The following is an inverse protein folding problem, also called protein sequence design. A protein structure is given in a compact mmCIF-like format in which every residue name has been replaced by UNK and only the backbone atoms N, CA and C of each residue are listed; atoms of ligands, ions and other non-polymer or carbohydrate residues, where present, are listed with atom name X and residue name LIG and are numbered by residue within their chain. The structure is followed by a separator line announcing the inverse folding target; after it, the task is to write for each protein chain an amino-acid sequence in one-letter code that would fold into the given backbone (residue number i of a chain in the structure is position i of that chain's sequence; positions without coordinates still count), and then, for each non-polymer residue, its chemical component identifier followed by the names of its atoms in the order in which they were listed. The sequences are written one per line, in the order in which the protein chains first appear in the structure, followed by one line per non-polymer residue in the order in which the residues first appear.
data_IF_576338534322
#
_entry.id   IF_576338534322
#
_cell.length_a   1.000
_cell.length_b   1.000
_cell.length_c   1.000
_cell.angle_alpha   90.00
_cell.angle_beta   90.00
_cell.angle_gamma   90.00
#
_symmetry.space_group_name_H-M   'P 1'
#
loop_
_entity.id
_entity.type
_entity.pdbx_description
1 polymer ?
#
# COMPACT_ATOMS: atom_id res chain seq x y z
N UNK A 1 -2.23 12.71 -17.99
CA UNK A 1 -0.74 12.98 -18.17
C UNK A 1 -0.08 12.01 -16.71
N UNK A 2 -0.19 12.55 -15.42
CA UNK A 2 0.51 12.25 -14.53
C UNK A 2 -0.26 11.55 -13.60
N UNK A 3 -2.07 11.59 -13.53
CA UNK A 3 -3.12 11.16 -12.85
C UNK A 3 -3.84 10.13 -13.13
N UNK A 4 -4.33 8.88 -12.15
CA UNK A 4 -5.25 8.17 -12.41
C UNK A 4 -5.81 7.93 -11.15
N UNK A 5 -7.22 7.49 -11.47
CA UNK A 5 -8.02 7.16 -10.33
C UNK A 5 -8.29 5.93 -10.12
N UNK A 6 -8.93 5.69 -9.00
CA UNK A 6 -8.68 4.07 -8.39
C UNK A 6 -10.68 4.04 -9.03
N UNK A 7 -10.68 3.25 -9.66
CA UNK A 7 -12.03 3.03 -10.46
C UNK A 7 -13.32 4.14 -10.65
N UNK A 8 -14.49 3.71 -11.29
CA UNK A 8 -15.86 4.01 -11.34
C UNK A 8 -16.40 5.64 -11.10
N UNK A 9 -15.16 6.88 -11.23
CA UNK A 9 -15.24 7.79 -11.61
C UNK A 9 -15.32 8.67 -13.05
N UNK A 10 -15.92 7.50 -13.80
CA UNK A 10 -16.40 7.79 -15.19
C UNK A 10 -17.43 9.07 -15.00
N UNK A 11 -17.37 9.47 -14.25
CA UNK A 11 -18.43 10.86 -14.15
C UNK A 11 -18.11 11.95 -15.40
N UNK A 12 -19.65 12.24 -15.46
CA UNK A 12 -19.65 13.67 -16.48
C UNK A 12 -18.33 14.69 -16.27
N UNK A 13 -18.11 14.83 -17.91
CA UNK A 13 -16.69 15.59 -17.68
C UNK A 13 -17.04 17.20 -16.63
N UNK A 14 -16.11 17.28 -15.96
CA UNK A 14 -16.22 18.21 -14.99
C UNK A 14 -15.87 19.62 -15.26
N UNK A 15 -17.03 20.71 -15.04
CA UNK A 15 -16.69 21.99 -15.57
C UNK A 15 -15.25 22.58 -15.13
N UNK A 16 -14.81 23.15 -15.94
CA UNK A 16 -13.16 24.04 -16.00
C UNK A 16 -13.35 24.86 -14.62
N UNK A 17 -12.25 24.90 -14.31
CA UNK A 17 -12.06 26.21 -13.21
C UNK A 17 -12.17 27.38 -13.73
N UNK A 18 -11.81 27.63 -15.07
CA UNK A 18 -11.70 28.78 -15.67
C UNK A 18 -11.85 28.58 -17.39
N UNK A 19 -12.28 30.04 -17.88
CA UNK A 19 -12.70 29.40 -19.74
C UNK A 19 -10.55 29.21 -20.72
N UNK A 20 -10.11 29.77 -19.92
CA UNK A 20 -8.29 29.10 -20.22
C UNK A 20 -8.15 27.94 -20.05
N UNK A 21 -9.26 27.26 -19.06
CA UNK A 21 -8.64 26.12 -18.60
C UNK A 21 -9.51 24.99 -19.18
N UNK A 22 -10.46 25.25 -20.03
CA UNK A 22 -11.42 24.31 -21.08
C UNK A 22 -11.11 24.58 -21.91
N UNK A 23 -10.34 25.60 -22.90
CA UNK A 23 -9.76 25.69 -23.79
C UNK A 23 -8.31 24.97 -23.87
N UNK A 24 -7.80 24.96 -23.00
CA UNK A 24 -5.97 23.96 -22.84
C UNK A 24 -6.37 22.31 -22.48
N UNK A 25 -7.73 22.14 -21.87
CA UNK A 25 -8.28 20.83 -21.89
C UNK A 25 -8.98 20.22 -23.25
N UNK A 26 -9.34 21.49 -24.08
CA UNK A 26 -9.99 20.54 -25.21
C UNK A 26 -8.99 20.25 -26.09
N UNK A 27 -7.40 21.41 -26.42
CA UNK A 27 -6.44 20.80 -26.97
C UNK A 27 -5.85 19.60 -26.87
N UNK A 28 -5.88 19.44 -25.11
CA UNK A 28 -5.52 17.57 -24.86
C UNK A 28 -6.16 17.12 -25.06
N UNK A 29 -7.55 17.30 -24.82
CA UNK A 29 -8.56 15.39 -25.49
C UNK A 29 -8.28 16.02 -26.75
N UNK A 30 -8.06 16.58 -28.01
CA UNK A 30 -7.99 16.48 -29.12
C UNK A 30 -6.54 16.03 -29.52
N UNK A 31 -5.43 16.05 -28.97
CA UNK A 31 -4.30 16.04 -29.55
C UNK A 31 -4.58 14.03 -28.96
N UNK A 32 -4.62 14.42 -27.62
CA UNK A 32 -4.95 12.87 -27.64
C UNK A 32 -5.63 11.96 -28.67
N UNK A 33 -6.92 12.07 -29.00
CA UNK A 33 -8.20 11.87 -30.11
C UNK A 33 -7.03 11.28 -31.53
N UNK A 34 -6.61 12.17 -31.66
CA UNK A 34 -5.49 12.16 -32.68
C UNK A 34 -4.20 10.87 -32.47
N UNK A 35 -3.92 11.12 -31.46
CA UNK A 35 -2.66 10.24 -30.92
C UNK A 35 -3.12 8.58 -30.96
N UNK A 36 -4.26 8.78 -30.84
CA UNK A 36 -5.32 7.11 -30.08
C UNK A 36 -5.43 7.03 -31.75
N UNK A 37 -6.09 7.48 -33.12
CA UNK A 37 -5.95 7.08 -33.92
C UNK A 37 -4.82 7.01 -34.65
N UNK A 38 -3.70 6.99 -34.21
CA UNK A 38 -2.76 6.60 -35.34
C UNK A 38 -1.97 5.38 -34.23
N UNK A 39 -2.00 5.09 -33.01
CA UNK A 39 -2.21 3.98 -32.15
C UNK A 39 -2.81 3.21 -32.71
N UNK A 40 -4.37 2.96 -32.62
CA UNK A 40 -4.89 2.30 -33.87
C UNK A 40 -4.52 1.86 -35.08
N UNK A 41 -3.83 2.97 -36.46
CA UNK A 41 -3.76 2.86 -37.37
C UNK A 41 -2.45 1.68 -37.20
N UNK A 42 -1.31 2.12 -36.58
CA UNK A 42 -0.67 1.33 -36.48
C UNK A 42 -0.54 -0.32 -35.35
N UNK A 43 -1.81 -0.59 -34.92
CA UNK A 43 -1.75 -1.56 -33.81
C UNK A 43 -0.72 -1.49 -32.69
N UNK A 44 -0.64 -0.19 -32.35
CA UNK A 44 0.20 -0.03 -31.15
C UNK A 44 -1.13 -0.02 -30.01
N UNK A 45 -0.44 -0.45 -28.80
CA UNK A 45 -1.02 -0.28 -27.27
C UNK A 45 -1.60 1.27 -26.88
N UNK A 46 -2.88 1.54 -27.07
CA UNK A 46 -3.72 2.64 -26.67
C UNK A 46 -3.36 3.57 -25.28
N UNK A 47 -2.86 4.89 -25.53
CA UNK A 47 -3.00 5.39 -24.27
C UNK A 47 -4.31 5.77 -23.97
N UNK A 48 -4.24 5.46 -22.47
CA UNK A 48 -5.07 5.78 -21.71
C UNK A 48 -5.79 7.43 -21.80
N UNK A 49 -6.95 7.63 -21.72
CA UNK A 49 -7.40 8.63 -21.88
C UNK A 49 -7.09 9.83 -20.85
N UNK A 50 -6.85 11.07 -20.78
CA UNK A 50 -6.63 11.66 -20.00
C UNK A 50 -7.41 12.23 -18.54
N UNK A 51 -7.59 11.68 -17.80
CA UNK A 51 -8.63 11.72 -16.68
C UNK A 51 -8.08 13.02 -15.65
N UNK A 52 -9.51 13.86 -15.77
CA UNK A 52 -9.52 15.44 -15.42
C UNK A 52 -10.16 15.55 -13.76
N UNK A 53 -9.94 14.54 -13.56
CA UNK A 53 -10.59 14.59 -11.42
C UNK A 53 -9.66 15.45 -10.77
N UNK A 54 -8.18 15.52 -11.22
CA UNK A 54 -7.45 16.46 -10.51
C UNK A 54 -7.12 17.35 -10.92
N UNK A 55 -7.78 18.24 -11.38
CA UNK A 55 -8.12 19.48 -12.14
C UNK A 55 -8.50 20.77 -10.61
N UNK A 56 -9.36 20.55 -10.67
CA UNK A 56 -10.06 21.13 -9.31
C UNK A 56 -9.38 20.92 -7.90
N UNK A 57 -8.43 19.96 -7.84
CA UNK A 57 -7.79 20.17 -6.36
C UNK A 57 -6.84 20.79 -6.44
N UNK A 58 -6.01 20.46 -8.02
CA UNK A 58 -4.52 21.32 -8.44
C UNK A 58 -4.69 23.18 -8.76
N UNK A 59 -5.98 23.22 -9.08
CA UNK A 59 -6.17 24.75 -9.33
C UNK A 59 -6.79 24.99 -7.90
N UNK A 60 -7.32 24.39 -7.01
CA UNK A 60 -7.47 25.58 -5.31
C UNK A 60 -6.05 25.78 -5.09
N UNK A 61 -5.39 24.49 -4.93
CA UNK A 61 -4.35 24.83 -5.06
C UNK A 61 -3.05 25.35 -5.11
N UNK A 62 -3.17 25.96 -6.13
CA UNK A 62 -2.21 26.43 -7.10
C UNK A 62 -2.68 28.32 -6.58
N UNK A 63 -4.23 28.34 -6.35
CA UNK A 63 -4.73 29.33 -5.65
C UNK A 63 -4.77 30.36 -4.52
N UNK A 64 -3.85 28.55 -3.63
CA UNK A 64 -3.38 29.41 -2.05
C UNK A 64 -5.01 28.49 -1.54
N UNK A 65 -5.47 27.92 -2.03
CA UNK A 65 -6.71 27.44 -0.65
C UNK A 65 -6.17 26.28 0.21
N UNK A 66 -6.65 25.78 1.61
CA UNK A 66 -6.18 25.33 2.55
C UNK A 66 -5.92 23.59 2.33
N UNK A 67 -5.72 22.77 2.86
CA UNK A 67 -5.67 21.46 2.15
C UNK A 67 -7.37 20.93 2.36
N UNK A 68 -7.84 21.21 3.58
CA UNK A 68 -9.41 20.88 3.46
C UNK A 68 -9.84 21.21 2.20
N UNK A 69 -9.94 22.23 2.22
CA UNK A 69 -11.23 22.89 1.04
C UNK A 69 -10.45 22.86 -0.68
N UNK A 70 -9.44 22.05 -0.61
CA UNK A 70 -8.75 21.57 -1.53
C UNK A 70 -9.28 20.51 -2.01
N UNK A 71 -9.43 19.18 -1.16
CA UNK A 71 -9.87 18.25 -1.22
C UNK A 71 -11.89 17.98 -1.13
N UNK A 72 -12.28 18.68 -0.29
CA UNK A 72 -13.67 19.35 -0.43
C UNK A 72 -14.23 19.27 -1.79
N UNK A 73 -15.39 18.06 -1.96
CA UNK A 73 -15.91 17.54 -2.87
C UNK A 73 -15.15 16.91 -3.77
N UNK A 74 -13.85 16.24 -3.45
CA UNK A 74 -13.06 14.53 -4.17
C UNK A 74 -13.14 13.30 -3.28
N UNK A 75 -12.53 12.84 -3.69
CA UNK A 75 -12.57 11.21 -2.86
C UNK A 75 -10.79 10.78 -2.52
N UNK A 76 -9.90 12.22 -3.20
CA UNK A 76 -9.04 11.79 -3.12
C UNK A 76 -8.36 11.62 -1.02
N UNK A 77 -7.56 11.04 -1.28
CA UNK A 77 -7.11 11.07 0.08
C UNK A 77 -5.87 11.99 0.27
N UNK A 78 -5.63 13.05 1.36
CA UNK A 78 -4.94 14.02 1.55
C UNK A 78 -3.15 13.32 1.12
N UNK A 79 -2.64 12.35 1.61
CA UNK A 79 -1.52 11.98 0.67
C UNK A 79 -1.59 11.47 -0.64
N UNK A 80 -2.69 10.95 -1.41
CA UNK A 80 -2.57 10.82 -2.88
C UNK A 80 -2.62 12.34 -3.31
N UNK A 81 -3.62 13.27 -2.80
CA UNK A 81 -3.11 14.60 -3.38
C UNK A 81 -1.89 15.02 -3.49
N UNK A 82 -1.25 14.64 -2.50
CA UNK A 82 0.49 15.33 -1.92
C UNK A 82 1.21 14.99 -3.01
N UNK A 83 1.05 13.06 -2.73
CA UNK A 83 1.63 12.12 -4.18
C UNK A 83 1.82 13.11 -5.39
N UNK A 84 0.33 13.13 -6.17
CA UNK A 84 0.31 13.39 -7.35
C UNK A 84 0.41 14.79 -7.26
N UNK A 85 0.50 16.11 -6.55
CA UNK A 85 0.45 17.50 -6.78
C UNK A 85 2.38 17.83 -6.87
N UNK A 86 3.22 16.56 -6.09
CA UNK A 86 4.78 16.61 -6.57
C UNK A 86 4.91 15.96 -8.14
N UNK A 87 4.39 15.10 -8.34
CA UNK A 87 4.08 14.85 -9.80
C UNK A 87 4.07 15.54 -10.94
N UNK A 88 2.91 16.53 -10.49
CA UNK A 88 2.88 17.48 -11.54
C UNK A 88 3.86 19.10 -11.43
N UNK A 89 4.35 19.18 -10.65
CA UNK A 89 5.40 20.06 -10.36
C UNK A 89 7.05 19.20 -10.92
N UNK A 90 7.09 18.19 -10.80
CA UNK A 90 8.05 17.41 -11.74
C UNK A 90 8.34 17.37 -12.80
N UNK A 91 6.81 17.45 -13.67
CA UNK A 91 6.69 17.65 -14.73
C UNK A 91 6.52 18.53 -15.23
N UNK A 92 6.07 19.76 -14.56
CA UNK A 92 6.42 21.52 -15.27
C UNK A 92 7.65 21.74 -14.91
N UNK A 93 8.49 21.29 -14.29
CA UNK A 93 9.95 21.27 -13.79
C UNK A 93 10.95 20.68 -15.23
N UNK A 94 10.00 19.24 -16.28
CA UNK A 94 10.43 19.07 -16.85
C UNK A 94 10.41 19.68 -17.93
N UNK A 95 9.09 20.13 -18.39
CA UNK A 95 8.47 21.08 -19.65
C UNK A 95 9.48 22.04 -19.40
N UNK A 96 10.00 22.57 -18.07
CA UNK A 96 10.63 23.70 -18.27
C UNK A 96 12.04 23.50 -18.95
N UNK A 97 12.92 22.90 -18.54
CA UNK A 97 13.67 22.30 -19.77
C UNK A 97 14.00 22.38 -21.23
N UNK A 98 12.55 21.81 -21.77
CA UNK A 98 12.64 22.09 -23.40
C UNK A 98 12.81 23.18 -23.98
N UNK A 99 13.92 23.14 -24.85
CA UNK A 99 14.42 24.68 -25.43
C UNK A 99 13.25 24.85 -26.56
N UNK A 100 13.36 26.32 -26.30
CA UNK A 100 12.27 27.21 -27.87
C UNK A 100 11.08 27.62 -26.83
N UNK A 101 10.23 26.63 -25.59
CA UNK A 101 9.51 27.04 -24.90
C UNK A 101 9.76 28.33 -24.01
N UNK A 102 9.61 29.81 -24.73
CA UNK A 102 9.73 30.77 -24.56
C UNK A 102 7.95 31.16 -23.79
N UNK A 103 7.31 30.66 -23.56
CA UNK A 103 6.27 31.12 -22.49
C UNK A 103 6.34 30.66 -20.97
N UNK A 104 6.71 29.15 -20.66
CA UNK A 104 6.69 28.81 -19.51
C UNK A 104 7.87 29.52 -18.08
N UNK A 105 8.84 30.37 -19.06
CA UNK A 105 10.03 29.94 -17.70
C UNK A 105 9.88 31.23 -16.93
N UNK A 106 9.03 32.85 -16.93
CA UNK A 106 9.05 33.54 -15.58
C UNK A 106 8.09 33.52 -14.66
N UNK A 107 6.70 32.90 -15.33
CA UNK A 107 5.58 32.37 -14.16
C UNK A 107 5.82 31.36 -13.25
N UNK A 108 6.46 30.04 -13.78
CA UNK A 108 6.94 29.43 -12.87
C UNK A 108 7.86 29.27 -11.56
N UNK A 109 8.88 30.52 -12.15
CA UNK A 109 10.00 30.46 -11.29
C UNK A 109 9.33 31.57 -9.54
N UNK A 110 8.35 32.12 -9.92
CA UNK A 110 7.51 33.11 -9.01
C UNK A 110 6.49 32.02 -8.29
N UNK A 111 5.73 31.19 -8.85
CA UNK A 111 5.35 30.10 -8.73
C UNK A 111 6.33 29.09 -7.47
N UNK A 112 7.23 29.21 -7.59
CA UNK A 112 8.20 27.92 -6.86
C UNK A 112 8.28 28.57 -5.86
N UNK A 113 8.33 29.53 -5.79
CA UNK A 113 8.34 30.10 -3.68
C UNK A 113 7.38 30.07 -3.20
N UNK A 114 6.60 30.56 -3.72
CA UNK A 114 5.22 30.23 -2.90
C UNK A 114 4.97 28.50 -2.61
N UNK A 115 4.71 27.80 -3.80
CA UNK A 115 5.04 26.34 -3.80
C UNK A 115 5.47 25.94 -2.45
N UNK A 116 6.75 26.17 -2.62
CA UNK A 116 8.07 25.64 -1.27
C UNK A 116 7.50 26.29 -0.20
N UNK A 117 7.43 27.35 0.04
CA UNK A 117 6.77 28.12 0.48
C UNK A 117 6.03 27.66 1.59
N UNK A 118 4.88 27.53 0.80
CA UNK A 118 3.66 26.46 1.57
C UNK A 118 3.96 25.13 2.16
N UNK A 119 4.75 24.30 0.52
CA UNK A 119 5.51 22.80 1.49
C UNK A 119 6.04 22.83 2.63
N UNK A 120 6.92 24.17 2.81
CA UNK A 120 7.85 24.09 4.20
C UNK A 120 6.44 25.13 5.08
N UNK A 121 5.73 25.50 5.00
CA UNK A 121 4.21 25.72 5.98
C UNK A 121 3.12 25.09 6.19
N UNK A 122 3.19 23.67 5.22
CA UNK A 122 2.26 22.69 5.80
C UNK A 122 2.83 21.22 6.43
N UNK A 123 4.30 21.43 6.02
CA UNK A 123 5.22 20.52 6.81
C UNK A 123 5.23 20.86 8.00
N UNK A 124 5.77 22.29 7.69
CA UNK A 124 5.85 23.40 9.77
C UNK A 124 4.26 22.96 10.26
N UNK A 125 3.50 23.64 9.60
CA UNK A 125 2.05 23.10 10.43
C UNK A 125 1.99 21.76 10.80
N UNK A 126 1.71 21.02 9.85
CA UNK A 126 1.92 19.64 10.80
C UNK A 126 3.26 19.32 11.65
N UNK A 127 4.47 19.97 11.82
CA UNK A 127 5.62 19.95 12.73
C UNK A 127 5.32 21.01 13.89
N UNK A 128 4.56 21.81 14.14
CA UNK A 128 4.41 22.98 14.77
C UNK A 128 2.80 23.23 15.33
N UNK A 129 1.70 22.33 14.66
CA UNK A 129 0.44 22.59 15.67
C UNK A 129 0.38 21.04 16.79
N UNK A 130 1.45 21.14 17.32
CA UNK A 130 1.46 20.12 18.45
C UNK A 130 2.39 20.91 19.91
N UNK A 131 1.90 22.20 19.87
CA UNK A 131 1.28 22.88 21.29
C UNK A 131 -0.21 22.78 21.54
N UNK A 132 -0.64 21.84 21.65
CA UNK A 132 -2.02 21.34 22.28
C UNK A 132 -1.72 21.46 23.82
N UNK A 133 -2.54 22.58 24.59
CA UNK A 133 -2.44 22.37 26.12
C UNK A 133 -3.09 21.05 26.72
N UNK A 134 -2.31 20.45 27.73
CA UNK A 134 -2.24 19.41 27.73
C UNK A 134 -3.42 18.81 28.54
N UNK A 135 -4.74 18.63 27.98
CA UNK A 135 -5.35 17.55 28.18
C UNK A 135 -5.88 16.13 27.66
N UNK A 136 -5.18 15.34 28.11
CA UNK A 136 -5.55 13.99 27.96
C UNK A 136 -6.69 13.11 27.36
N UNK A 137 -6.01 13.10 26.21
CA UNK A 137 -7.14 12.59 25.54
C UNK A 137 -6.34 11.06 24.81
N UNK A 138 -7.13 10.25 26.27
CA UNK A 138 -6.58 8.60 26.33
C UNK A 138 -7.33 8.00 24.66
N UNK A 139 -6.59 7.80 23.44
CA UNK A 139 -7.17 7.15 22.88
C UNK A 139 -6.79 5.49 22.85
N UNK A 140 -7.43 5.05 23.52
CA UNK A 140 -7.48 3.56 24.08
C UNK A 140 -8.05 2.88 22.58
N UNK A 141 -7.30 2.52 22.13
CA UNK A 141 -7.68 1.03 21.42
C UNK A 141 -8.02 -0.15 22.23
N UNK A 142 -9.10 -0.71 22.38
CA UNK A 142 -9.83 -2.03 22.77
C UNK A 142 -8.54 -2.94 21.94
N UNK A 143 -8.35 -3.05 22.88
CA UNK A 143 -7.41 -4.56 23.00
C UNK A 143 -6.04 -5.09 23.03
N UNK A 144 -5.02 -4.36 23.08
CA UNK A 144 -3.80 -4.47 23.63
C UNK A 144 -2.91 -3.98 24.90
N UNK A 145 -2.78 -4.28 26.46
CA UNK A 145 -2.05 -3.43 27.27
C UNK A 145 -1.31 -2.88 26.99
N UNK A 146 -1.10 -1.72 26.50
CA UNK A 146 0.79 -1.03 26.67
C UNK A 146 1.13 -1.52 27.98
N UNK A 147 2.38 -2.33 27.13
CA UNK A 147 3.14 -2.61 28.41
C UNK A 147 3.67 -1.58 29.17
N UNK A 148 3.28 -1.17 30.17
CA UNK A 148 3.83 -0.09 30.86
C UNK A 148 5.48 -0.29 31.15
N UNK A 149 6.10 -0.08 30.29
CA UNK A 149 7.66 -0.04 30.18
C UNK A 149 7.66 1.44 30.93
N UNK A 150 8.60 1.19 32.16
CA UNK A 150 9.52 2.64 32.51
C UNK A 150 9.73 3.13 31.84
N UNK A 151 8.98 5.16 31.56
CA UNK A 151 9.40 5.86 30.81
C UNK A 151 10.97 6.18 30.97
N UNK A 152 12.16 5.92 30.24
CA UNK A 152 13.43 5.82 30.13
C UNK A 152 14.13 7.27 29.77
N UNK A 153 14.39 8.01 29.92
CA UNK A 153 15.14 8.84 29.22
C UNK A 153 16.81 8.31 28.54
N UNK A 154 16.87 8.71 27.42
CA UNK A 154 18.08 7.76 27.01
C UNK A 154 18.88 9.11 25.88
N UNK A 155 20.46 9.25 26.41
CA UNK A 155 21.02 10.16 26.17
C UNK A 155 22.06 9.54 25.04
N UNK A 156 21.98 9.89 23.60
CA UNK A 156 22.92 9.35 22.68
C UNK A 156 24.05 10.25 22.69
N UNK A 157 25.17 10.09 22.54
CA UNK A 157 26.34 11.18 22.65
C UNK A 157 27.52 10.52 21.99
N UNK A 158 28.37 11.58 21.68
CA UNK A 158 29.93 11.04 21.10
C UNK A 158 29.51 11.02 19.63
N UNK A 159 28.91 11.25 18.66
CA UNK A 159 28.33 10.60 17.09
C UNK A 159 28.16 12.04 16.57
N UNK A 160 28.04 11.57 15.52
CA UNK A 160 27.03 12.32 14.21
C UNK A 160 25.64 12.39 14.45
N UNK A 161 24.82 13.19 14.29
CA UNK A 161 23.82 12.63 14.49
C UNK A 161 23.14 13.73 12.72
N UNK A 162 22.71 12.78 12.10
CA UNK A 162 21.99 13.63 10.84
C UNK A 162 20.48 13.90 11.10
N UNK A 163 20.50 14.93 11.34
CA UNK A 163 18.69 15.58 11.08
C UNK A 163 18.67 17.28 10.55
N UNK A 164 17.83 16.94 9.69
CA UNK A 164 17.60 18.33 9.64
C UNK A 164 17.19 19.91 10.50
N UNK A 165 17.20 18.85 11.43
CA UNK A 165 17.02 20.70 12.97
C UNK A 165 18.54 21.27 13.25
N UNK A 166 19.62 20.46 12.98
CA UNK A 166 20.77 20.51 13.53
C UNK A 166 21.60 19.86 12.46
N UNK A 167 22.22 20.09 11.79
CA UNK A 167 23.20 19.56 10.97
C UNK A 167 24.72 19.26 11.26
N UNK A 168 25.25 20.22 12.87
CA UNK A 168 26.37 19.65 13.08
C UNK A 168 26.09 19.33 14.63
N UNK A 169 24.63 18.38 14.84
CA UNK A 169 24.05 17.68 16.09
C UNK A 169 25.31 17.00 16.50
N UNK A 170 26.11 16.64 17.34
CA UNK A 170 26.64 15.34 17.90
C UNK A 170 26.18 14.22 19.02
N UNK A 171 24.81 15.02 19.54
CA UNK A 171 24.19 13.97 21.00
C UNK A 171 23.01 14.12 20.59
N UNK A 172 21.94 13.48 21.13
CA UNK A 172 20.20 13.46 21.25
C UNK A 172 20.03 12.75 22.22
N UNK A 173 18.83 13.43 22.58
CA UNK A 173 17.96 13.12 23.89
C UNK A 173 16.66 12.27 23.34
N UNK A 174 15.96 11.35 24.29
CA UNK A 174 15.44 10.29 23.16
C UNK A 174 14.12 10.27 25.05
N UNK A 175 12.99 10.82 25.11
CA UNK A 175 12.47 10.44 25.87
C UNK A 175 11.30 9.72 25.58
N UNK A 176 10.84 8.75 26.03
CA UNK A 176 10.52 7.23 26.15
C UNK A 176 10.38 6.97 23.57
N UNK A 177 9.29 7.16 23.21
CA UNK A 177 9.05 7.36 21.70
C UNK A 177 9.26 8.68 21.00
N UNK A 178 9.48 9.79 21.51
CA UNK A 178 10.12 10.92 21.76
C UNK A 178 11.58 11.29 21.28
N UNK A 179 11.78 12.24 20.33
CA UNK A 179 13.40 12.78 20.11
C UNK A 179 13.12 14.17 21.32
N UNK A 180 13.51 14.16 22.31
CA UNK A 180 13.43 16.07 23.34
C UNK A 180 14.18 16.87 23.03
N UNK A 181 15.46 16.26 22.37
CA UNK A 181 16.70 17.28 22.48
C UNK A 181 17.51 16.62 21.06
N UNK A 182 18.06 17.69 20.54
CA UNK A 182 19.31 17.39 19.50
C UNK A 182 20.43 18.65 19.92
N UNK A 183 21.58 18.30 19.65
CA UNK A 183 22.69 19.14 19.90
C UNK A 183 24.30 18.68 20.19
N UNK A 184 25.09 19.37 20.56
CA UNK A 184 26.31 19.13 20.80
C UNK A 184 26.98 18.46 22.10
N UNK A 185 27.91 18.20 21.96
CA UNK A 185 28.84 16.97 23.30
C UNK A 185 28.61 18.14 24.16
N UNK A 186 29.15 19.31 24.25
CA UNK A 186 29.25 20.21 25.27
C UNK A 186 27.46 20.82 26.13
N UNK A 187 26.69 20.93 25.14
CA UNK A 187 25.26 21.32 25.74
C UNK A 187 24.58 19.56 26.01
N UNK A 188 24.86 18.64 25.78
CA UNK A 188 24.77 17.29 26.05
C UNK A 188 25.31 17.37 27.68
N UNK A 189 26.70 17.39 28.06
CA UNK A 189 27.33 17.59 29.27
C UNK A 189 26.80 18.39 30.21
N UNK A 190 26.07 19.67 29.83
CA UNK A 190 25.45 20.09 30.71
C UNK A 190 24.09 20.48 30.94
N UNK A 191 23.26 19.05 30.36
CA UNK A 191 21.92 18.99 30.40
C UNK A 191 21.80 17.59 30.80
N UNK A 192 23.18 16.73 31.21
CA UNK A 192 23.09 14.89 31.65
C UNK A 192 22.96 15.05 32.94
N UNK A 193 22.08 13.70 33.09
CA UNK A 193 21.19 14.01 34.66
C UNK A 193 21.44 12.55 35.27
N UNK A 194 21.76 11.87 36.52
CA UNK A 194 22.01 10.74 36.74
C UNK A 194 20.72 9.14 36.48
N UNK A 195 19.67 10.10 36.00
CA UNK A 195 18.25 9.42 35.82
C UNK A 195 18.30 8.94 34.34
N UNK A 196 19.20 9.32 33.76
CA UNK A 196 19.57 9.28 32.07
C UNK A 196 20.12 8.32 32.34
N UNK A 197 20.04 7.07 31.12
CA UNK A 197 21.09 6.39 30.69
C UNK A 197 21.50 6.76 29.81
N UNK A 198 23.37 6.72 29.44
CA UNK A 198 23.81 7.45 28.52
C UNK A 198 24.59 5.63 27.56
N UNK A 199 24.14 6.24 26.34
CA UNK A 199 24.82 5.54 25.39
C UNK A 199 26.18 6.27 24.06
N UNK A 200 27.17 5.73 24.18
CA UNK A 200 28.20 6.75 23.48
C UNK A 200 28.21 5.90 22.21
N UNK A 201 27.99 6.46 21.28
CA UNK A 201 27.63 6.19 20.02
C UNK A 201 29.35 6.14 19.73
N UNK A 202 30.59 6.59 20.22
CA UNK A 202 31.80 6.31 19.83
C UNK A 202 32.26 6.74 18.35
N UNK A 203 31.78 7.76 17.76
CA UNK A 203 31.43 8.53 16.42
C UNK A 203 30.86 7.84 15.11
N UNK A 204 30.07 7.45 15.81
CA UNK A 204 29.38 6.46 14.99
C UNK A 204 28.12 7.66 14.48
N UNK A 205 27.81 7.30 13.14
CA UNK A 205 26.29 7.98 12.65
C UNK A 205 25.18 7.21 13.37
N UNK A 206 24.34 8.31 13.58
CA UNK A 206 22.81 8.44 14.27
C UNK A 206 21.95 9.18 13.09
N UNK A 207 21.39 7.87 12.59
CA UNK A 207 19.98 8.97 11.08
C UNK A 207 19.01 8.29 11.31
N UNK A 208 18.06 8.81 10.64
CA UNK A 208 16.51 8.06 10.51
C UNK A 208 16.56 6.74 10.22
N UNK A 209 16.00 6.54 10.57
CA UNK A 209 15.73 4.81 10.28
C UNK A 209 14.80 5.26 8.71
N UNK A 210 14.89 3.91 8.00
CA UNK A 210 14.02 4.15 6.44
C UNK A 210 12.34 3.66 6.62
N UNK A 211 11.91 4.52 5.85
CA UNK A 211 10.36 4.22 5.96
C UNK A 211 10.17 3.53 4.50
N UNK A 212 9.36 2.53 4.64
CA UNK A 212 8.52 1.86 3.40
C UNK A 212 7.02 2.12 3.52
N UNK A 213 7.37 3.55 2.12
CA UNK A 213 5.39 3.91 2.13
C UNK A 213 4.56 2.85 1.02
N UNK A 214 4.89 2.09 0.82
CA UNK A 214 4.06 0.99 0.09
C UNK A 214 5.10 -0.74 0.66
N UNK A 215 4.67 -1.28 1.26
CA UNK A 215 4.70 -2.58 1.23
C UNK A 215 3.18 -4.01 1.58
N UNK A 216 3.87 -5.21 0.68
CA UNK A 216 2.27 -5.92 1.10
C UNK A 216 2.91 -6.94 2.57
N UNK A 217 3.13 -6.21 3.64
CA UNK A 217 4.07 -7.23 4.57
C UNK A 217 3.59 -8.20 4.83
N UNK A 218 2.26 -8.63 4.54
CA UNK A 218 1.42 -10.32 4.89
C UNK A 218 1.74 -11.33 3.65
N UNK A 219 2.17 -10.71 2.40
CA UNK A 219 3.04 -11.41 1.34
C UNK A 219 4.55 -11.53 0.97
N UNK A 220 4.76 -10.72 2.15
CA UNK A 220 6.06 -10.41 2.07
C UNK A 220 7.03 -11.42 3.56
N UNK A 221 5.72 -11.95 4.38
CA UNK A 221 5.88 -12.55 5.45
C UNK A 221 6.01 -14.03 4.99
N UNK A 222 5.11 -14.26 3.93
CA UNK A 222 4.56 -15.55 3.50
C UNK A 222 5.57 -15.90 2.75
N UNK A 223 6.28 -15.18 1.46
CA UNK A 223 7.03 -15.45 0.81
C UNK A 223 8.16 -15.61 1.16
N UNK A 224 8.93 -14.78 2.16
CA UNK A 224 9.94 -15.56 3.57
C UNK A 224 10.05 -17.13 3.74
N UNK A 225 8.40 -17.24 4.16
CA UNK A 225 8.29 -18.79 5.31
C UNK A 225 8.24 -19.84 4.18
N UNK A 226 7.92 -19.36 2.55
CA UNK A 226 7.62 -19.99 1.88
C UNK A 226 8.62 -20.51 1.28
N UNK A 227 8.62 -21.61 0.50
CA UNK A 227 9.54 -22.95 -0.75
C UNK A 227 9.91 -21.55 -1.83
N UNK A 228 10.90 -21.53 -1.46
CA UNK A 228 11.94 -20.27 -2.56
C UNK A 228 12.50 -21.77 -3.71
N UNK A 229 11.77 -21.31 -4.79
CA UNK A 229 12.25 -22.16 -6.17
C UNK A 229 12.66 -21.98 -7.43
N UNK A 230 13.35 -20.45 -7.08
CA UNK A 230 13.74 -19.81 -8.12
C UNK A 230 15.61 -20.66 -8.27
N UNK A 231 15.99 -21.58 -7.52
CA UNK A 231 16.93 -22.09 -8.16
C UNK A 231 16.72 -23.35 -9.14
N UNK A 232 14.98 -24.39 -8.74
CA UNK A 232 15.15 -25.73 -9.80
C UNK A 232 15.04 -25.09 -10.97
N UNK A 233 15.38 -26.53 -11.62
CA UNK A 233 16.07 -26.64 -13.24
C UNK A 233 15.12 -27.67 -13.47
N UNK A 234 14.02 -28.55 -13.07
CA UNK A 234 13.65 -29.34 -13.39
C UNK A 234 11.90 -29.54 -13.02
N UNK A 235 10.88 -29.90 -13.39
CA UNK A 235 10.06 -30.36 -12.63
C UNK A 235 9.80 -31.42 -11.69
N UNK A 236 10.90 -32.25 -11.60
CA UNK A 236 11.41 -33.59 -10.59
C UNK A 236 11.90 -32.79 -9.54
N UNK A 237 12.87 -31.96 -9.50
CA UNK A 237 13.34 -30.99 -8.24
C UNK A 237 12.83 -30.25 -7.92
N UNK A 238 11.71 -29.29 -8.87
CA UNK A 238 10.08 -28.93 -7.93
C UNK A 238 9.52 -30.02 -7.23
N UNK A 239 9.12 -31.17 -7.65
CA UNK A 239 8.20 -32.41 -6.83
C UNK A 239 9.18 -32.40 -5.85
N UNK A 240 10.49 -32.74 -5.61
CA UNK A 240 11.15 -32.90 -4.51
C UNK A 240 11.37 -31.87 -3.73
N UNK A 241 11.13 -30.41 -3.96
CA UNK A 241 11.15 -29.86 -3.04
C UNK A 241 9.50 -29.45 -2.25
N UNK A 242 8.10 -30.23 -3.05
CA UNK A 242 7.10 -30.04 -2.24
C UNK A 242 7.11 -31.33 -1.37
N UNK A 243 7.53 -32.19 -2.20
CA UNK A 243 7.20 -33.65 -1.15
C UNK A 243 8.47 -33.16 0.50
N UNK A 244 9.05 -32.77 -0.01
CA UNK A 244 10.09 -32.44 1.40
C UNK A 244 9.11 -31.08 2.34
N UNK A 245 8.81 -30.25 1.62
CA UNK A 245 7.73 -29.36 2.78
C UNK A 245 6.60 -29.88 3.19
N UNK A 246 6.04 -30.82 2.43
CA UNK A 246 4.87 -31.71 2.32
C UNK A 246 4.60 -32.20 3.91
N UNK A 247 6.36 -33.10 4.55
CA UNK A 247 6.54 -33.77 4.74
C UNK A 247 6.82 -32.94 6.55
N UNK A 248 7.38 -32.16 6.58
CA UNK A 248 8.07 -31.10 7.52
C UNK A 248 6.57 -30.24 7.72
N UNK A 249 5.55 -30.45 7.26
CA UNK A 249 4.23 -29.76 7.08
C UNK A 249 3.33 -30.61 7.99
N UNK A 250 2.74 -30.54 9.22
CA UNK A 250 2.02 -31.51 9.63
C UNK A 250 1.07 -32.24 9.37
N UNK A 251 -0.49 -32.42 9.85
CA UNK A 251 -1.50 -32.47 9.39
C UNK A 251 -2.44 -31.16 8.65
N UNK A 252 -1.90 -30.18 8.74
CA UNK A 252 -2.44 -29.45 7.93
C UNK A 252 -2.07 -27.98 7.91
N UNK A 253 -2.29 -27.28 6.58
CA UNK A 253 -1.68 -26.05 6.23
C UNK A 253 -1.58 -26.30 4.57
N UNK A 254 -1.10 -25.37 4.41
CA UNK A 254 -0.86 -25.33 2.42
C UNK A 254 0.43 -25.38 2.11
N UNK A 255 0.69 -25.75 1.31
CA UNK A 255 2.38 -25.97 0.81
C UNK A 255 2.21 -24.87 -0.26
N UNK A 256 3.00 -23.86 0.42
CA UNK A 256 3.18 -22.29 -0.30
C UNK A 256 4.68 -22.33 -0.67
N UNK A 257 4.80 -22.03 -1.92
CA UNK A 257 6.08 -21.70 -2.86
C UNK A 257 6.04 -20.49 -3.75
N UNK A 258 6.98 -20.19 -4.99
CA UNK A 258 7.03 -19.24 -5.14
C UNK A 258 8.44 -18.99 -5.92
N UNK A 259 8.54 -18.87 -7.03
CA UNK A 259 10.15 -18.00 -8.07
C UNK A 259 10.10 -18.79 -8.78
N UNK A 260 9.58 -20.33 -9.04
CA UNK A 260 9.87 -21.43 -10.59
C UNK A 260 9.44 -20.36 -11.52
N UNK A 261 10.31 -21.10 -12.64
CA UNK A 261 10.28 -20.76 -13.80
C UNK A 261 10.81 -21.73 -15.16
N UNK A 262 9.72 -22.08 -15.45
CA UNK A 262 9.76 -23.35 -16.82
C UNK A 262 10.44 -22.96 -17.75
N UNK A 263 10.91 -21.92 -17.96
CA UNK A 263 11.69 -21.21 -19.44
C UNK A 263 13.07 -21.28 -18.80
N UNK A 264 13.57 -21.76 -17.80
CA UNK A 264 14.75 -21.84 -17.85
C UNK A 264 15.39 -23.20 -17.10
N UNK A 265 14.37 -24.58 -17.77
CA UNK A 265 14.70 -25.46 -16.93
C UNK A 265 14.90 -26.84 -17.55
N UNK A 266 15.81 -27.48 -17.96
CA UNK A 266 16.34 -28.46 -18.80
C UNK A 266 15.48 -29.10 -19.94
N UNK A 267 14.67 -29.04 -19.34
CA UNK A 267 13.25 -29.43 -19.84
C UNK A 267 11.86 -29.11 -19.76
N UNK A 268 11.06 -28.10 -20.32
CA UNK A 268 10.65 -27.12 -20.34
C UNK A 268 9.08 -27.55 -20.10
N UNK A 269 8.91 -28.58 -19.61
CA UNK A 269 7.50 -29.36 -18.76
C UNK A 269 7.28 -28.97 -17.62
N UNK A 270 6.10 -28.63 -17.15
CA UNK A 270 5.30 -28.95 -15.99
C UNK A 270 5.20 -30.16 -15.47
N UNK A 271 5.14 -29.80 -14.41
CA UNK A 271 4.39 -31.33 -13.32
C UNK A 271 2.96 -31.75 -13.83
N UNK A 272 2.80 -33.08 -14.07
CA UNK A 272 1.08 -33.38 -14.14
C UNK A 272 0.49 -32.97 -12.72
N UNK A 273 -0.80 -32.99 -12.54
CA UNK A 273 -2.15 -32.90 -11.55
C UNK A 273 -1.48 -34.18 -10.45
N UNK A 274 -1.19 -35.06 -11.03
CA UNK A 274 -1.16 -36.60 -10.21
C UNK A 274 0.18 -36.71 -9.97
N UNK A 275 1.66 -36.19 -10.58
CA UNK A 275 2.75 -35.56 -9.89
C UNK A 275 2.75 -34.90 -8.44
N UNK A 276 2.29 -33.99 -8.82
CA UNK A 276 2.49 -32.99 -7.75
C UNK A 276 1.38 -32.93 -6.54
N UNK A 277 0.04 -34.00 -7.09
CA UNK A 277 -0.59 -34.28 -5.70
C UNK A 277 0.07 -35.21 -5.34
N UNK A 278 0.97 -36.45 -5.48
CA UNK A 278 1.89 -37.82 -5.38
C UNK A 278 2.66 -36.75 -4.31
N UNK A 279 3.52 -35.63 -4.86
CA UNK A 279 4.23 -34.95 -3.76
C UNK A 279 3.97 -34.24 -2.92
N UNK A 280 2.63 -33.87 -2.88
CA UNK A 280 1.38 -33.21 -1.87
C UNK A 280 1.54 -34.36 -0.79
N UNK A 281 1.35 -35.25 -1.02
CA UNK A 281 0.42 -36.36 -0.09
C UNK A 281 -0.57 -36.09 0.07
N UNK A 282 -1.29 -35.55 -1.11
CA UNK A 282 -2.83 -35.03 -0.55
C UNK A 282 -3.04 -33.78 -0.41
N UNK A 283 -2.12 -32.87 -0.45
CA UNK A 283 -2.12 -31.51 0.72
C UNK A 283 -2.35 -30.67 -0.05
N UNK A 284 -3.23 -29.51 0.12
CA UNK A 284 -3.32 -28.18 -1.46
C UNK A 284 -1.96 -27.86 -1.13
N UNK A 285 -1.60 -27.67 -2.53
CA UNK A 285 -0.41 -26.85 -3.00
C UNK A 285 -0.66 -25.50 -3.74
N UNK A 286 0.24 -24.05 -3.01
CA UNK A 286 -0.25 -23.15 -4.15
C UNK A 286 1.36 -22.93 -4.68
N UNK A 287 1.87 -22.90 -5.81
CA UNK A 287 3.27 -22.59 -5.98
C UNK A 287 3.44 -21.44 -7.05
N UNK A 288 3.40 -19.71 -6.74
CA UNK A 288 3.32 -18.76 -7.78
C UNK A 288 4.99 -18.88 -8.40
N UNK A 289 4.18 -18.43 -9.76
CA UNK A 289 5.27 -18.88 -11.24
C UNK A 289 6.25 -17.33 -10.81
N UNK A 290 7.51 -16.91 -10.97
CA UNK A 290 8.42 -15.83 -10.95
C UNK A 290 7.75 -14.77 -11.22
N UNK A 291 6.66 -14.70 -12.02
CA UNK A 291 5.77 -12.93 -12.79
C UNK A 291 5.13 -13.01 -12.15
N UNK A 292 4.47 -14.13 -10.79
CA UNK A 292 3.16 -13.71 -9.94
C UNK A 292 1.61 -14.08 -10.68
N UNK A 293 1.97 -13.98 -12.06
CA UNK A 293 0.76 -14.57 -12.66
C UNK A 293 -0.12 -15.08 -13.12
N UNK A 294 0.67 -16.23 -12.80
CA UNK A 294 -0.03 -18.15 -12.45
C UNK A 294 0.86 -18.60 -12.09
N UNK A 295 0.84 -20.04 -11.49
CA UNK A 295 0.77 -21.00 -10.24
C UNK A 295 0.51 -22.15 -10.78
N UNK A 296 0.93 -23.34 -10.08
CA UNK A 296 0.94 -24.00 -9.99
C UNK A 296 -0.06 -24.75 -8.80
N UNK A 297 -1.08 -25.80 -9.13
CA UNK A 297 -2.20 -25.88 -7.65
C UNK A 297 -2.44 -27.05 -7.72
N UNK A 298 -2.23 -28.00 -6.51
CA UNK A 298 -2.78 -29.44 -6.27
C UNK A 298 -4.10 -29.25 -6.53
N UNK A 299 -4.61 -31.15 -6.90
CA UNK A 299 -6.05 -30.82 -7.35
C UNK A 299 -6.69 -31.01 -5.75
N UNK A 300 -6.46 -30.80 -4.92
CA UNK A 300 -6.71 -30.90 -3.51
C UNK A 300 -7.20 -28.96 -3.32
N UNK A 301 -6.21 -28.24 -3.76
CA UNK A 301 -6.56 -26.62 -3.96
C UNK A 301 -7.67 -26.68 -4.85
N UNK A 302 -7.16 -27.11 -6.10
CA UNK A 302 -8.74 -26.78 -7.32
C UNK A 302 -9.70 -26.90 -6.99
N UNK A 303 -9.92 -27.93 -6.28
CA UNK A 303 -11.40 -28.15 -5.79
C UNK A 303 -11.42 -27.69 -4.65
N UNK A 304 -11.17 -27.15 -3.87
CA UNK A 304 -11.44 -26.43 -2.90
C UNK A 304 -11.57 -24.99 -3.21
N UNK A 305 -11.41 -24.72 -4.59
CA UNK A 305 -11.19 -23.42 -4.89
C UNK A 305 -12.01 -23.12 -5.82
N UNK A 306 -12.90 -24.48 -6.15
CA UNK A 306 -14.04 -24.64 -7.11
C UNK A 306 -13.59 -23.72 -8.93
N UNK A 307 -12.18 -24.16 -9.23
CA UNK A 307 -11.45 -23.97 -10.16
C UNK A 307 -12.84 -24.38 -11.86
N UNK A 308 -13.63 -25.31 -11.43
CA UNK A 308 -13.79 -26.31 -12.36
C UNK A 308 -14.66 -24.79 -13.54
N UNK A 309 -14.90 -25.00 -14.55
CA UNK A 309 -14.90 -24.37 -15.21
C UNK A 309 -15.05 -22.77 -15.02
N UNK A 310 -14.19 -22.48 -14.51
CA UNK A 310 -13.23 -21.21 -14.80
C UNK A 310 -12.20 -20.97 -15.71
N UNK A 311 -11.95 -19.26 -16.50
CA UNK A 311 -11.08 -19.32 -17.20
C UNK A 311 -10.08 -19.12 -16.83
N UNK A 312 -9.09 -20.50 -17.65
CA UNK A 312 -7.38 -20.25 -17.17
C UNK A 312 -7.28 -21.39 -16.51
N UNK A 313 -8.27 -22.61 -16.28
CA UNK A 313 -8.34 -23.62 -15.48
C UNK A 313 -8.64 -24.90 -16.70
N UNK A 314 -7.82 -25.83 -17.06
CA UNK A 314 -8.26 -26.78 -18.48
C UNK A 314 -7.81 -28.11 -17.33
N UNK A 315 -7.50 -28.48 -16.43
CA UNK A 315 -7.70 -29.88 -15.46
C UNK A 315 -6.27 -29.53 -15.03
N UNK A 316 -5.12 -29.30 -15.65
CA UNK A 316 -3.91 -29.35 -15.31
C UNK A 316 -3.46 -28.95 -14.47
N UNK A 317 -2.31 -28.68 -13.62
CA UNK A 317 -1.67 -27.96 -12.69
C UNK A 317 -1.63 -26.67 -12.65
N UNK A 318 -1.90 -26.23 -14.10
CA UNK A 318 -1.24 -25.04 -14.28
C UNK A 318 -2.22 -24.20 -14.12
N UNK A 319 -2.79 -23.08 -13.24
CA UNK A 319 -3.89 -22.02 -13.04
C UNK A 319 -3.25 -20.45 -13.48
N UNK A 320 -4.21 -20.11 -14.55
CA UNK A 320 -4.06 -19.18 -15.17
C UNK A 320 -5.68 -18.09 -14.89
N UNK A 321 -4.97 -16.48 -14.75
CA UNK A 321 -5.79 -15.68 -15.06
C UNK A 321 -7.02 -15.88 -13.60
N UNK A 322 -8.88 -16.29 -14.40
CA UNK A 322 -9.57 -16.38 -13.23
C UNK A 322 -8.79 -17.10 -12.19
N UNK A 323 -8.88 -18.52 -12.59
CA UNK A 323 -8.71 -20.03 -11.80
C UNK A 323 -7.07 -19.63 -10.72
N UNK A 324 -6.32 -19.03 -11.56
CA UNK A 324 -5.22 -18.24 -10.48
C UNK A 324 -5.56 -17.90 -9.18
N UNK A 325 -6.52 -16.40 -9.43
CA UNK A 325 -6.97 -15.53 -8.84
C UNK A 325 -7.62 -16.25 -7.44
N UNK A 326 -8.75 -17.47 -7.85
CA UNK A 326 -9.47 -17.91 -7.04
C UNK A 326 -8.52 -18.89 -6.27
N UNK A 327 -7.01 -19.80 -7.05
CA UNK A 327 -6.53 -20.46 -6.35
C UNK A 327 -5.70 -19.60 -5.23
N UNK A 328 -5.03 -18.55 -5.35
CA UNK A 328 -4.53 -17.51 -4.63
C UNK A 328 -5.44 -17.27 -3.19
N UNK A 329 -6.44 -16.52 -3.22
CA UNK A 329 -7.45 -16.46 -2.68
C UNK A 329 -7.37 -17.46 -1.97
N UNK A 330 -7.99 -18.67 -2.28
CA UNK A 330 -8.24 -19.76 -1.28
C UNK A 330 -6.91 -20.58 -0.24
N UNK A 331 -5.76 -20.10 -1.20
CA UNK A 331 -4.36 -20.69 -0.43
C UNK A 331 -4.02 -19.64 0.60
N UNK A 332 -4.51 -18.69 0.68
CA UNK A 332 -4.59 -17.37 1.42
C UNK A 332 -5.61 -17.31 2.68
N UNK A 333 -6.25 -18.09 2.74
CA UNK A 333 -7.29 -18.52 3.85
C UNK A 333 -6.77 -19.57 4.75
N UNK A 334 -6.13 -18.61 5.91
CA UNK A 334 -5.46 -19.08 7.44
C UNK A 334 -6.07 -18.19 8.24
N UNK A 335 -6.05 -18.89 9.25
CA UNK A 335 -6.38 -18.20 10.74
C UNK A 335 -5.68 -16.72 10.87
N UNK A 336 -6.08 -15.68 11.83
CA UNK A 336 -5.54 -14.59 12.22
C UNK A 336 -3.50 -14.47 13.00
N UNK A 337 -3.80 -15.84 13.48
CA UNK A 337 -2.72 -16.26 14.13
C UNK A 337 -1.24 -16.33 13.34
N UNK A 338 -1.60 -16.74 11.82
CA UNK A 338 -0.66 -16.95 11.13
C UNK A 338 -0.76 -16.29 10.88
N UNK A 339 -1.44 -14.98 9.94
CA UNK A 339 -1.11 -14.12 9.52
C UNK A 339 -0.27 -13.19 10.37
N UNK A 340 -0.42 -12.98 11.43
CA UNK A 340 0.70 -11.91 12.72
C UNK A 340 1.31 -12.77 12.49
N UNK A 341 1.60 -14.34 12.49
CA UNK A 341 3.51 -14.89 12.23
C UNK A 341 3.81 -14.16 11.02
N UNK A 342 3.21 -14.51 9.89
CA UNK A 342 3.79 -13.68 8.97
C UNK A 342 4.25 -12.61 8.91
N UNK A 343 3.50 -11.38 9.43
CA UNK A 343 3.74 -10.06 9.32
C UNK A 343 4.38 -10.04 10.31
N UNK A 344 5.16 -10.62 11.57
CA UNK A 344 6.01 -10.36 12.79
C UNK A 344 7.25 -10.97 11.67
N UNK A 345 7.42 -11.74 10.77
CA UNK A 345 8.25 -12.62 10.32
C UNK A 345 8.88 -11.38 9.33
N UNK A 346 8.30 -10.86 8.62
CA UNK A 346 8.25 -9.68 7.40
C UNK A 346 8.87 -8.34 8.31
N UNK A 347 8.13 -8.14 9.61
CA UNK A 347 8.81 -6.79 10.30
C UNK A 347 10.01 -7.25 10.86
N UNK A 348 10.54 -8.41 11.61
CA UNK A 348 11.76 -8.56 11.68
C UNK A 348 13.00 -8.47 11.04
N UNK A 349 12.63 -8.83 9.73
CA UNK A 349 13.39 -8.64 8.39
C UNK A 349 13.75 -7.40 8.15
N UNK A 350 12.58 -6.54 8.05
CA UNK A 350 12.60 -5.25 7.92
C UNK A 350 13.34 -4.49 9.21
N UNK A 351 12.97 -4.64 10.18
CA UNK A 351 13.86 -3.90 11.39
C UNK A 351 15.37 -4.07 11.16
N UNK A 352 15.68 -5.64 10.69
CA UNK A 352 17.49 -6.08 10.45
C UNK A 352 17.87 -5.25 9.56
N UNK A 353 17.22 -4.07 8.32
CA UNK A 353 17.56 -3.70 7.43
C UNK A 353 17.31 -2.18 8.02
N UNK A 354 16.88 -1.47 8.68
CA UNK A 354 16.69 -0.73 9.46
C UNK A 354 15.80 -0.06 9.17
N UNK A 355 14.59 -0.47 8.55
CA UNK A 355 13.02 -0.30 8.13
C UNK A 355 11.95 -0.01 9.83
N UNK A 356 12.15 1.41 9.92
CA UNK A 356 11.68 1.79 11.28
C UNK A 356 9.54 1.98 11.19
N UNK A 357 9.63 1.83 9.93
CA UNK A 357 8.24 2.48 9.75
C UNK A 357 7.74 1.67 8.11
N UNK A 358 6.64 0.63 7.81
CA UNK A 358 6.43 0.05 6.85
C UNK A 358 5.01 0.64 6.45
N UNK A 359 4.43 0.84 5.67
CA UNK A 359 2.45 1.06 5.15
C UNK A 359 2.00 -0.41 4.52
N UNK A 360 1.55 -0.86 4.91
CA UNK A 360 0.67 -2.28 4.53
C UNK A 360 -0.65 -1.43 3.51
N UNK A 361 -0.20 -2.04 2.22
CA UNK A 361 -1.12 -2.33 1.61
C UNK A 361 -1.67 -3.27 1.26
N UNK A 362 -3.51 -3.30 0.68
CA UNK A 362 -4.12 -3.90 0.91
C UNK A 362 -4.51 -5.23 1.60
N UNK A 363 -3.87 -4.27 3.31
CA UNK A 363 -4.70 -4.75 4.70
C UNK A 363 -5.68 -5.20 4.22
N UNK A 364 -5.86 -6.53 4.58
CA UNK A 364 -7.64 -6.67 4.77
C UNK A 364 -7.82 -5.97 5.56
N UNK A 365 -9.22 -4.82 5.24
CA UNK A 365 -10.37 -3.65 6.13
C UNK A 365 -10.11 -4.71 7.22
N UNK A 366 -9.88 -4.18 8.22
CA UNK A 366 -10.64 -4.76 9.51
C UNK A 366 -11.94 -5.04 9.77
N UNK A 367 -12.82 -5.75 8.96
CA UNK A 367 -14.22 -6.62 8.23
C UNK A 367 -14.29 -6.92 9.93
N UNK A 368 -15.04 -5.46 10.33
CA UNK A 368 -16.00 -5.64 11.73
C UNK A 368 -17.01 -6.65 11.14
N UNK A 369 -16.44 -8.10 11.77
CA UNK A 369 -17.84 -8.88 11.89
C UNK A 369 -17.76 -9.94 13.44
N UNK A 370 -17.34 -9.20 14.16
CA UNK A 370 -17.50 -9.37 15.68
C UNK A 370 -17.72 -8.90 16.73
N UNK A 371 -18.49 -7.14 16.42
CA UNK A 371 -18.60 -5.99 16.88
C UNK A 371 -20.18 -5.29 16.74
N UNK A 372 -21.12 -6.18 16.09
CA UNK A 372 -21.88 -6.21 16.40
C UNK A 372 -23.51 -6.83 17.51
N UNK A 373 -23.31 -6.86 18.39
CA UNK A 373 -23.57 -7.80 19.23
C UNK A 373 -23.59 -7.39 21.18
N UNK A 374 -23.36 -6.46 21.01
CA UNK A 374 -23.43 -5.44 22.63
C UNK A 374 -23.94 -4.04 22.48
N UNK A 375 -25.03 -3.58 22.06
CA UNK A 375 -25.40 -2.02 22.90
C UNK A 375 -27.10 -2.66 22.45
N UNK A 376 -27.48 -3.56 23.60
CA UNK A 376 -29.29 -3.30 23.66
C UNK A 376 -29.20 -3.85 24.84
N UNK A 377 -28.49 -3.03 26.14
CA UNK A 377 -29.59 -3.12 27.45
C UNK A 377 -28.52 -2.91 28.22
N UNK A 378 -29.30 -1.28 28.67
CA UNK A 378 -28.38 -0.22 29.80
C UNK A 378 -28.89 1.11 29.80
N UNK A 379 -30.23 1.12 30.59
CA UNK A 379 -30.68 2.07 31.12
C UNK A 379 -30.62 2.76 32.23
N UNK A 380 -30.26 4.27 32.12
CA UNK A 380 -30.63 5.31 33.42
C UNK A 380 -30.49 7.22 32.69
N UNK A 381 -31.63 7.55 32.39
CA UNK A 381 -32.30 8.56 32.70
C UNK A 381 -31.09 10.07 32.41
N UNK A 382 -32.46 11.17 31.93
CA UNK A 382 -33.04 12.18 31.95
C UNK A 382 -32.36 13.16 30.58
N UNK A 383 -33.69 14.21 30.30
CA UNK A 383 -32.88 15.08 29.45
C UNK A 383 -34.34 15.64 28.23
N UNK A 384 -35.59 15.90 29.09
CA UNK A 384 -37.08 16.26 28.22
C UNK A 384 -36.80 16.87 26.99
N UNK A 385 -37.24 16.99 25.55
CA UNK A 385 -38.25 17.45 25.43
C UNK A 385 -39.27 16.92 24.29
N UNK A 386 -40.42 17.12 24.53
CA UNK A 386 -41.30 16.25 23.36
C UNK A 386 -41.56 16.99 21.81
N UNK A 387 -42.16 16.06 21.21
CA UNK A 387 -42.71 16.19 20.00
C UNK A 387 -43.47 14.84 19.39
N UNK A 388 -45.00 14.59 19.51
CA UNK A 388 -45.73 13.94 18.94
C UNK A 388 -45.13 13.15 17.70
N UNK A 389 -45.27 11.57 17.79
CA UNK A 389 -46.41 11.05 17.02
C UNK A 389 -47.22 11.61 16.02
N UNK A 390 -47.75 10.52 14.85
CA UNK A 390 -48.25 9.39 14.71
C UNK A 390 -48.23 8.88 13.33
N UNK A 391 -48.74 7.45 12.84
CA UNK A 391 -48.12 6.46 11.65
C UNK A 391 -49.01 6.34 10.69
N UNK A 392 -48.56 5.81 9.48
CA UNK A 392 -49.09 5.22 8.46
C UNK A 392 -48.57 4.28 7.81
N UNK A 393 -49.07 3.06 7.64
CA UNK A 393 -48.65 1.47 7.42
C UNK A 393 -49.35 1.35 6.01
N UNK A 394 -49.15 0.64 5.04
CA UNK A 394 -50.09 -0.29 4.55
C UNK A 394 -49.09 -0.64 2.61
N UNK A 395 -48.98 -1.29 2.16
CA UNK A 395 -47.83 -2.28 1.32
C UNK A 395 -47.89 -2.81 -0.18
N UNK A 396 -47.55 -3.83 -0.57
CA UNK A 396 -47.63 -4.49 -1.59
C UNK A 396 -47.29 -3.42 -3.13
N UNK A 397 -46.53 -4.39 -4.25
CA UNK A 397 -46.38 -5.45 -4.54
C UNK A 397 -45.47 -5.98 -5.74
N UNK A 398 -45.45 -6.87 -6.18
CA UNK A 398 -44.42 -7.69 -7.34
C UNK A 398 -44.09 -6.95 -8.70
N UNK A 399 -43.37 -7.13 -9.36
CA UNK A 399 -43.45 -7.65 -11.04
C UNK A 399 -42.03 -7.68 -11.33
N UNK A 400 -41.50 -8.45 -11.74
CA UNK A 400 -40.24 -8.94 -12.82
C UNK A 400 -40.92 -8.75 -14.25
N UNK A 401 -40.24 -9.06 -15.30
CA UNK A 401 -39.04 -9.52 -15.74
C UNK A 401 -37.80 -8.99 -16.90
N UNK A 402 -36.69 -9.50 -17.21
CA UNK A 402 -35.87 -9.79 -17.98
C UNK A 402 -34.24 -9.19 -17.77
N UNK A 403 -33.39 -10.07 -18.23
CA UNK A 403 -32.19 -10.41 -18.25
C UNK A 403 -30.86 -9.61 -19.54
N UNK A 404 -30.06 -9.03 -19.13
CA UNK A 404 -28.86 -10.10 -19.05
C UNK A 404 -27.98 -9.70 -18.01
N UNK A 405 -27.27 -10.27 -17.30
CA UNK A 405 -25.91 -10.11 -16.47
C UNK A 405 -24.53 -9.92 -17.78
N UNK A 406 -24.17 -8.74 -17.45
CA UNK A 406 -22.68 -8.45 -18.23
C UNK A 406 -21.72 -9.25 -17.30
N UNK A 407 -20.59 -9.54 -17.34
CA UNK A 407 -19.52 -10.23 -16.46
C UNK A 407 -18.73 -8.80 -16.28
N UNK A 408 -18.35 -9.13 -14.98
CA UNK A 408 -17.67 -8.12 -13.74
C UNK A 408 -15.99 -8.11 -14.51
N UNK A 409 -14.99 -7.29 -14.90
CA UNK A 409 -14.01 -7.08 -15.22
C UNK A 409 -12.92 -7.25 -14.19
N UNK A 410 -11.57 -7.87 -14.74
CA UNK A 410 -11.22 -8.33 -14.30
C UNK A 410 -10.29 -7.69 -12.81
N UNK A 411 -9.84 -7.88 -11.82
CA UNK A 411 -8.81 -7.86 -10.51
C UNK A 411 -6.81 -7.64 -11.70
N UNK A 412 -6.15 -6.74 -11.80
CA UNK A 412 -4.93 -6.38 -11.93
C UNK A 412 -4.43 -6.21 -10.92
N UNK A 413 -3.35 -7.36 -10.25
CA UNK A 413 -2.50 -7.31 -9.48
C UNK A 413 -1.17 -6.99 -9.90
N UNK A 414 -0.63 -5.88 -9.54
CA UNK A 414 0.87 -5.73 -9.96
C UNK A 414 1.74 -6.46 -9.25
N UNK A 415 2.55 -6.97 -10.03
CA UNK A 415 3.83 -7.87 -9.51
C UNK A 415 4.85 -6.47 -8.92
N UNK A 416 5.35 -7.58 -7.84
CA UNK A 416 6.33 -6.16 -7.29
C UNK A 416 8.25 -7.11 -8.17
N UNK A 417 8.56 -5.76 -8.52
CA UNK A 417 9.89 -7.25 -9.18
C UNK A 417 10.39 -7.53 -7.95
N UNK A 418 11.12 -8.44 -8.05
CA UNK A 418 12.21 -9.38 -7.55
C UNK A 418 13.53 -8.51 -7.06
N UNK A 419 14.13 -7.81 -6.12
CA UNK A 419 15.32 -7.73 -5.70
C UNK A 419 16.35 -8.49 -5.46
N UNK A 420 17.14 -8.45 -6.59
CA UNK A 420 18.07 -9.88 -6.76
C UNK A 420 19.24 -8.55 -6.18
N UNK A 421 19.17 -9.39 -5.12
CA UNK A 421 20.75 -8.91 -4.02
C UNK A 421 21.94 -10.07 -4.67
N UNK A 422 22.63 -9.94 -5.26
CA UNK A 422 23.79 -11.15 -4.89
C UNK A 422 24.48 -10.15 -4.23
N UNK A 423 25.11 -10.98 -2.82
CA UNK A 423 26.33 -10.64 -2.31
C UNK A 423 27.85 -10.87 -2.85
N UNK A 424 28.54 -10.03 -2.82
CA UNK A 424 29.76 -9.82 -3.07
C UNK A 424 30.70 -9.39 -2.13
#
# INVERSE_FOLDING_TARGET
MVYQAKRDDRGLRPKMPSVSLETSVDIVVREWSALEDVEDKNRLPLTAEPELGLVWPIFKWAKGRHLQEVLSGTDLAAGDFVRWAKQVIDLLDQMAKIPGSNGAKPRCAAKRSIWSARRRRLLQRLLTHHRFPARSISMTHPGVPAETRPRKVTMYRNGSVYTAADPFATAMLVDGDTVAWVGSEQAATSIADSSMEVIDLRGALLAPGFVDSHMHLTETGIASDSLHLAGVRSARELLDAVALAAKALGTSGVVLGHGWDESVWREKTLPTPEELDRAAGGRKVYLARVDAHSALASSALASAAGLDGLDGYDGSAHVLRAAHAAARLVARQFPDSERRRYQELALREAAAHGYVALAEMAARTFAASTTFGCLRRGTLRRGRRAARACPGSFPIGANSPHRPSTPLPSWKAWACPSLAWRGT
#
